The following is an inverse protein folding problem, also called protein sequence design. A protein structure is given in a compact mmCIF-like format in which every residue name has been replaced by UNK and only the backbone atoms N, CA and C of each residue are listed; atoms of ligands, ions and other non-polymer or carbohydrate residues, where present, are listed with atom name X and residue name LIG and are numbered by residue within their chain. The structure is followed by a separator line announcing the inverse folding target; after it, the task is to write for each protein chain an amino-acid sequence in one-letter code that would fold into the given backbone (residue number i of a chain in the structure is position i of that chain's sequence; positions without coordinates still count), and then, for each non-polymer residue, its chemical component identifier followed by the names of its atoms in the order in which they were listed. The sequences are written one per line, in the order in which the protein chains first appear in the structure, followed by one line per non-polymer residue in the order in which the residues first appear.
data_IF_383973365365
#
_entry.id   IF_383973365365
#
_cell.length_a   1.000
_cell.length_b   1.000
_cell.length_c   1.000
_cell.angle_alpha   90.00
_cell.angle_beta   90.00
_cell.angle_gamma   90.00
#
_symmetry.space_group_name_H-M   'P 1'
#
loop_
_entity.id
_entity.type
_entity.pdbx_description
1 polymer ?
#
# COMPACT_ATOMS: atom_id res chain seq x y z
N UNK A 1 -21.16 7.95 55.83
CA UNK A 1 -21.61 6.73 55.98
C UNK A 1 -22.96 6.61 56.35
N UNK A 2 -23.72 5.24 55.94
CA UNK A 2 -25.37 5.25 55.62
C UNK A 2 -25.81 4.73 54.44
N UNK A 3 -25.57 4.31 53.67
CA UNK A 3 -26.66 3.04 53.07
C UNK A 3 -28.39 3.44 53.22
N UNK A 4 -28.88 3.71 52.39
CA UNK A 4 -30.50 2.66 52.69
C UNK A 4 -31.39 3.83 51.47
N UNK A 5 -32.40 4.15 50.40
CA UNK A 5 -32.88 2.26 50.33
C UNK A 5 -33.87 2.54 48.79
N UNK A 6 -34.27 2.01 47.88
CA UNK A 6 -35.78 2.01 46.94
C UNK A 6 -36.38 2.84 47.13
N UNK A 7 -36.79 3.02 45.51
CA UNK A 7 -38.14 3.03 45.03
C UNK A 7 -38.15 2.89 43.50
N UNK A 8 -39.06 2.40 43.43
CA UNK A 8 -39.21 2.22 41.76
C UNK A 8 -40.03 3.47 40.89
N UNK A 9 -40.11 3.48 39.63
CA UNK A 9 -40.94 4.24 39.01
C UNK A 9 -41.32 2.96 38.02
N UNK A 10 -42.62 2.87 37.40
CA UNK A 10 -43.45 2.12 36.65
C UNK A 10 -43.05 2.83 34.75
N UNK A 11 -43.14 2.13 34.28
CA UNK A 11 -43.57 2.26 32.89
C UNK A 11 -44.24 0.97 32.20
N UNK A 12 -45.41 0.88 32.17
CA UNK A 12 -46.42 0.18 31.28
C UNK A 12 -46.70 0.72 29.86
N UNK A 13 -45.92 -0.64 28.81
CA UNK A 13 -46.65 -0.70 27.70
C UNK A 13 -46.27 -1.94 26.90
N UNK A 14 -47.68 -2.06 26.65
CA UNK A 14 -48.50 -3.15 25.74
C UNK A 14 -48.02 -3.42 24.88
N UNK A 15 -47.49 -4.80 24.29
CA UNK A 15 -47.45 -5.26 22.83
C UNK A 15 -47.87 -6.68 22.63
N UNK A 16 -49.29 -6.73 22.51
CA UNK A 16 -49.84 -8.23 21.78
C UNK A 16 -48.80 -8.97 21.46
N UNK A 17 -49.76 -10.14 22.03
CA UNK A 17 -49.06 -11.77 21.89
C UNK A 17 -49.67 -12.10 20.37
N UNK A 18 -49.02 -11.84 18.91
CA UNK A 18 -49.40 -12.58 17.96
C UNK A 18 -48.51 -13.76 18.07
N UNK A 19 -49.04 -15.51 17.97
CA UNK A 19 -48.62 -16.65 17.68
C UNK A 19 -48.21 -16.72 16.55
N UNK A 20 -46.46 -16.57 16.16
CA UNK A 20 -46.59 -17.45 15.00
C UNK A 20 -46.10 -18.96 16.05
N UNK A 21 -46.97 -19.99 15.48
CA UNK A 21 -46.55 -21.30 14.88
C UNK A 21 -45.55 -21.07 14.81
N UNK A 22 -44.20 -21.52 15.09
CA UNK A 22 -42.79 -22.20 14.26
C UNK A 22 -43.00 -23.16 13.62
N UNK A 23 -43.48 -23.20 12.46
CA UNK A 23 -42.96 -24.55 11.87
C UNK A 23 -41.65 -24.32 11.25
N UNK A 24 -40.99 -25.58 12.17
CA UNK A 24 -39.33 -25.43 12.30
C UNK A 24 -38.94 -26.02 10.36
N UNK A 25 -39.46 -25.47 9.40
CA UNK A 25 -38.73 -26.04 8.15
C UNK A 25 -37.39 -26.58 7.98
N UNK A 26 -37.56 -27.91 8.47
CA UNK A 26 -36.24 -28.68 8.31
C UNK A 26 -36.19 -28.99 6.18
N UNK A 27 -35.79 -27.76 5.81
CA UNK A 27 -35.26 -27.57 4.85
C UNK A 27 -33.59 -27.96 4.54
N UNK A 28 -33.21 -28.78 3.84
CA UNK A 28 -31.87 -29.30 3.61
C UNK A 28 -31.20 -27.56 3.67
N UNK A 29 -30.48 -27.53 4.05
CA UNK A 29 -29.06 -26.59 3.93
C UNK A 29 -28.33 -26.90 2.91
N UNK A 30 -28.50 -26.47 2.09
CA UNK A 30 -27.74 -26.27 0.68
C UNK A 30 -26.27 -25.60 1.42
N UNK A 31 -25.34 -26.25 1.53
CA UNK A 31 -24.26 -25.69 1.91
C UNK A 31 -23.94 -25.76 0.40
N UNK A 32 -24.05 -24.18 0.18
CA UNK A 32 -22.62 -23.52 -1.03
C UNK A 32 -21.64 -24.24 -1.39
N UNK A 33 -21.45 -25.21 -2.40
CA UNK A 33 -20.33 -25.69 -2.65
C UNK A 33 -19.20 -24.81 -2.82
N UNK A 34 -17.84 -24.85 -1.84
CA UNK A 34 -17.09 -24.26 -1.82
C UNK A 34 -15.85 -23.96 -3.23
N UNK A 35 -15.56 -23.09 -3.76
CA UNK A 35 -14.50 -22.91 -4.83
C UNK A 35 -14.20 -24.16 -4.86
N UNK A 36 -13.53 -24.61 -6.34
CA UNK A 36 -12.83 -25.91 -6.01
C UNK A 36 -11.19 -25.38 -5.46
N UNK A 37 -10.44 -26.87 -4.94
CA UNK A 37 -9.06 -26.70 -4.56
C UNK A 37 -8.29 -26.41 -5.70
N UNK A 38 -7.16 -25.58 -5.33
CA UNK A 38 -6.47 -24.03 -6.16
C UNK A 38 -5.62 -24.98 -6.99
N UNK A 39 -5.31 -26.29 -7.14
CA UNK A 39 -4.40 -27.39 -7.79
C UNK A 39 -5.61 -28.28 -8.43
N UNK A 40 -6.93 -28.07 -8.41
CA UNK A 40 -7.74 -29.05 -8.90
C UNK A 40 -7.86 -28.61 -10.38
N UNK A 41 -7.39 -29.81 -11.69
CA UNK A 41 -8.33 -29.21 -13.06
C UNK A 41 -9.11 -28.90 -13.17
N UNK A 42 -9.49 -27.61 -14.06
CA UNK A 42 -10.61 -26.59 -14.43
C UNK A 42 -10.52 -26.72 -15.91
N UNK A 43 -11.47 -26.75 -16.64
CA UNK A 43 -11.61 -26.49 -17.87
C UNK A 43 -12.00 -25.14 -18.17
N UNK A 44 -10.97 -24.15 -18.77
CA UNK A 44 -11.16 -22.56 -18.96
C UNK A 44 -12.12 -22.37 -20.33
N UNK A 45 -13.30 -22.11 -19.70
CA UNK A 45 -14.56 -21.67 -20.80
C UNK A 45 -14.63 -20.56 -21.51
N UNK A 46 -14.01 -19.72 -20.73
CA UNK A 46 -14.05 -17.86 -21.35
C UNK A 46 -13.01 -17.49 -20.54
N UNK A 47 -12.45 -16.32 -21.10
CA UNK A 47 -11.34 -15.20 -20.75
C UNK A 47 -12.16 -14.27 -21.03
N UNK A 48 -12.52 -12.88 -20.21
CA UNK A 48 -12.98 -11.93 -20.67
C UNK A 48 -11.82 -10.82 -20.13
N UNK A 49 -11.33 -10.27 -20.96
CA UNK A 49 -10.72 -9.14 -20.51
C UNK A 49 -11.40 -7.69 -21.03
N UNK A 50 -11.17 -6.70 -20.26
CA UNK A 50 -12.06 -5.86 -20.24
C UNK A 50 -11.18 -4.09 -19.95
N UNK A 51 -11.16 -2.93 -20.29
CA UNK A 51 -10.67 -1.64 -19.79
C UNK A 51 -9.62 -1.74 -19.91
N UNK A 52 -8.67 -2.88 -20.75
CA UNK A 52 -7.59 -2.19 -21.67
C UNK A 52 -7.59 -1.30 -22.15
N UNK A 53 -6.58 -0.26 -22.45
CA UNK A 53 -6.54 0.69 -23.89
C UNK A 53 -5.65 0.82 -24.35
N UNK A 54 -4.47 1.50 -23.55
CA UNK A 54 -3.04 1.14 -24.00
C UNK A 54 -2.36 0.35 -24.46
N UNK A 55 -2.69 -1.22 -23.26
CA UNK A 55 -1.94 -2.47 -23.57
C UNK A 55 -2.94 -2.98 -24.30
N UNK A 56 -2.88 -3.62 -25.45
CA UNK A 56 -3.21 -4.00 -26.49
C UNK A 56 -4.01 -6.01 -25.58
N UNK A 57 -5.32 -6.25 -26.19
CA UNK A 57 -5.43 -7.34 -25.73
C UNK A 57 -4.56 -8.79 -26.03
N UNK A 58 -3.82 -8.47 -27.04
CA UNK A 58 -3.07 -9.69 -27.95
C UNK A 58 -2.30 -9.72 -26.99
N UNK A 59 -1.28 -8.44 -26.77
CA UNK A 59 -0.37 -8.21 -25.74
C UNK A 59 -0.63 -8.79 -24.55
N UNK A 60 -1.55 -8.40 -23.77
CA UNK A 60 -1.95 -9.25 -22.56
C UNK A 60 -2.14 -10.80 -22.68
N UNK A 61 -2.62 -11.78 -23.47
CA UNK A 61 -2.67 -12.75 -23.49
C UNK A 61 -2.01 -13.69 -24.25
N UNK A 62 -0.67 -12.60 -24.84
CA UNK A 62 0.78 -13.10 -25.35
C UNK A 62 1.47 -13.48 -24.29
N UNK A 63 0.99 -12.94 -23.25
CA UNK A 63 1.83 -13.21 -21.48
C UNK A 63 1.20 -14.43 -20.97
N UNK A 64 0.28 -15.12 -21.31
CA UNK A 64 -0.54 -16.09 -20.86
C UNK A 64 0.22 -17.37 -21.12
N UNK A 65 0.60 -18.09 -19.78
CA UNK A 65 0.69 -19.39 -20.29
C UNK A 65 -0.98 -20.21 -20.91
N UNK A 66 -1.93 -20.09 -21.02
CA UNK A 66 -2.59 -20.57 -21.48
C UNK A 66 -3.76 -19.91 -22.10
N UNK A 67 -4.80 -20.58 -23.09
CA UNK A 67 -5.66 -20.02 -23.44
C UNK A 67 -7.30 -20.58 -23.50
N UNK A 68 -8.38 -20.10 -23.85
CA UNK A 68 -9.35 -20.33 -23.65
C UNK A 68 -9.91 -21.91 -24.18
N UNK A 69 -10.07 -22.54 -23.67
CA UNK A 69 -10.40 -24.34 -23.82
C UNK A 69 -8.97 -24.98 -22.95
N UNK A 70 -8.04 -24.48 -22.57
CA UNK A 70 -6.90 -25.15 -21.87
C UNK A 70 -7.90 -25.87 -20.75
N UNK A 71 -6.91 -26.52 -19.53
CA UNK A 71 -7.01 -26.80 -18.85
C UNK A 71 -5.99 -26.40 -17.43
N UNK A 72 -6.92 -25.55 -16.80
CA UNK A 72 -5.82 -25.04 -16.29
C UNK A 72 -6.29 -25.13 -14.74
N UNK A 73 -5.13 -24.74 -13.86
CA UNK A 73 -5.83 -24.71 -12.66
C UNK A 73 -5.84 -23.25 -11.67
N UNK A 74 -6.15 -22.89 -10.64
CA UNK A 74 -6.60 -21.47 -9.52
C UNK A 74 -5.01 -21.32 -9.68
N UNK A 75 -3.90 -21.76 -8.97
CA UNK A 75 -2.70 -21.56 -9.13
C UNK A 75 -2.47 -20.93 -10.67
N UNK A 76 -2.75 -21.22 -11.45
CA UNK A 76 -2.31 -20.97 -13.24
C UNK A 76 -3.08 -19.96 -13.34
N UNK A 77 -4.10 -19.88 -13.17
CA UNK A 77 -4.94 -18.59 -12.92
C UNK A 77 -4.31 -17.38 -12.55
N UNK A 78 -3.67 -17.27 -11.33
CA UNK A 78 -3.24 -16.23 -10.35
C UNK A 78 -1.96 -16.05 -10.76
N UNK A 79 -1.05 -17.16 -11.55
CA UNK A 79 0.31 -16.62 -11.56
C UNK A 79 -0.03 -15.96 -13.07
N UNK A 80 -1.05 -16.50 -14.09
CA UNK A 80 -0.97 -15.78 -15.28
C UNK A 80 -1.60 -13.94 -14.88
N UNK A 81 -2.52 -14.04 -14.08
CA UNK A 81 -2.49 -12.96 -13.90
C UNK A 81 -1.26 -11.57 -13.31
N UNK A 82 -0.78 -11.72 -12.52
CA UNK A 82 0.88 -11.69 -12.34
C UNK A 82 1.51 -11.67 -13.70
N UNK A 83 1.38 -12.30 -14.20
CA UNK A 83 2.27 -11.97 -15.83
C UNK A 83 1.44 -11.10 -16.33
N UNK A 84 0.31 -10.69 -16.57
CA UNK A 84 -0.44 -9.29 -17.26
C UNK A 84 -0.03 -8.26 -16.38
N UNK A 85 0.11 -8.11 -14.84
CA UNK A 85 0.28 -7.01 -14.11
C UNK A 85 2.16 -6.76 -14.48
N UNK A 86 2.73 -7.92 -15.04
CA UNK A 86 4.64 -7.92 -15.63
C UNK A 86 4.52 -6.92 -17.15
N UNK A 87 3.83 -7.18 -17.68
CA UNK A 87 3.20 -6.43 -19.03
C UNK A 87 2.90 -4.91 -18.85
N UNK A 88 2.14 -4.71 -17.86
CA UNK A 88 1.47 -3.61 -17.36
C UNK A 88 2.88 -2.68 -17.10
N UNK A 89 3.35 -3.49 -15.93
CA UNK A 89 4.62 -2.66 -15.52
C UNK A 89 5.60 -2.36 -16.39
N UNK A 90 5.94 -3.09 -17.43
CA UNK A 90 6.86 -2.98 -18.51
C UNK A 90 6.87 -1.86 -19.31
N UNK A 91 5.69 -1.57 -19.50
CA UNK A 91 4.85 -0.61 -20.52
C UNK A 91 4.54 0.98 -19.27
N UNK A 92 5.51 0.85 -18.52
CA UNK A 92 5.45 1.86 -17.73
C UNK A 92 3.63 2.43 -17.53
N UNK A 93 2.76 1.46 -17.32
CA UNK A 93 1.59 1.81 -17.11
C UNK A 93 0.81 1.53 -15.92
N UNK A 94 0.28 2.37 -15.38
CA UNK A 94 -0.20 2.31 -13.89
C UNK A 94 -1.65 0.95 -13.87
N UNK A 95 -1.53 0.13 -13.03
CA UNK A 95 -2.63 -0.91 -13.20
C UNK A 95 -3.73 -1.26 -12.03
N UNK A 96 -4.87 -0.66 -12.07
CA UNK A 96 -5.74 -1.68 -11.35
C UNK A 96 -6.60 -2.74 -11.50
N UNK A 97 -6.05 -3.64 -11.15
CA UNK A 97 -6.64 -5.10 -11.47
C UNK A 97 -7.79 -5.69 -10.97
N UNK A 98 -8.93 -6.29 -11.45
CA UNK A 98 -10.19 -6.90 -10.51
C UNK A 98 -10.12 -7.88 -11.49
N UNK A 99 -10.16 -9.35 -10.69
CA UNK A 99 -10.29 -10.88 -11.32
C UNK A 99 -11.78 -11.51 -10.40
N UNK A 100 -12.59 -12.04 -11.34
CA UNK A 100 -13.84 -12.26 -10.71
C UNK A 100 -13.80 -13.88 -11.56
N UNK A 101 -13.89 -14.98 -10.74
CA UNK A 101 -13.55 -16.55 -11.08
C UNK A 101 -15.49 -17.07 -11.10
N UNK A 102 -15.70 -17.48 -12.17
CA UNK A 102 -17.14 -18.27 -11.89
C UNK A 102 -16.82 -19.43 -11.91
N UNK A 103 -17.10 -20.81 -11.32
CA UNK A 103 -17.12 -21.98 -11.69
C UNK A 103 -18.39 -22.83 -11.55
N UNK A 104 -18.24 -23.62 -12.87
CA UNK A 104 -19.66 -24.53 -12.65
C UNK A 104 -19.19 -26.19 -12.97
N UNK A 105 -18.95 -26.75 -11.88
CA UNK A 105 -18.57 -28.24 -11.64
C UNK A 105 -16.75 -28.34 -12.29
N UNK A 106 -16.20 -28.86 -13.18
CA UNK A 106 -14.71 -28.35 -13.85
C UNK A 106 -14.69 -27.46 -14.86
N UNK A 107 -15.91 -26.70 -14.94
CA UNK A 107 -15.62 -25.32 -16.09
C UNK A 107 -15.25 -24.23 -14.80
N UNK A 108 -14.48 -23.21 -15.49
CA UNK A 108 -14.07 -22.05 -15.04
C UNK A 108 -14.42 -21.24 -16.09
N UNK A 109 -15.19 -19.55 -15.65
CA UNK A 109 -14.99 -18.63 -16.82
C UNK A 109 -14.22 -17.24 -16.06
N UNK A 110 -13.08 -16.70 -16.37
CA UNK A 110 -12.47 -15.78 -15.44
C UNK A 110 -13.13 -14.04 -16.96
N UNK A 111 -13.37 -13.56 -15.71
CA UNK A 111 -13.32 -12.05 -15.59
C UNK A 111 -12.28 -10.52 -15.32
N UNK A 112 -11.29 -10.27 -15.96
CA UNK A 112 -10.51 -9.42 -15.76
C UNK A 112 -10.98 -8.03 -16.15
N UNK A 113 -10.95 -7.38 -15.04
CA UNK A 113 -11.02 -5.70 -15.48
C UNK A 113 -9.91 -5.07 -14.87
N UNK A 114 -9.81 -4.21 -15.96
CA UNK A 114 -8.65 -3.62 -15.83
C UNK A 114 -8.94 -2.38 -15.98
N UNK A 115 -7.97 -1.43 -15.02
CA UNK A 115 -8.38 0.02 -15.05
C UNK A 115 -6.99 0.38 -14.62
N UNK A 116 -6.61 1.14 -16.01
CA UNK A 116 -5.38 1.67 -16.33
C UNK A 116 -4.77 3.12 -16.17
N UNK A 117 -4.16 3.31 -15.08
CA UNK A 117 -3.77 4.80 -14.59
C UNK A 117 -2.33 5.16 -15.13
N UNK A 118 -2.38 6.14 -14.93
CA UNK A 118 -0.83 7.09 -14.73
C UNK A 118 0.19 5.94 -14.14
N UNK A 119 1.45 5.40 -14.57
CA UNK A 119 2.84 4.90 -14.23
C UNK A 119 2.29 5.47 -12.33
N UNK A 120 2.14 4.45 -11.57
CA UNK A 120 2.51 4.53 -10.49
C UNK A 120 3.99 5.38 -10.06
N UNK A 121 3.83 6.53 -10.04
CA UNK A 121 5.58 7.38 -9.51
C UNK A 121 5.76 6.26 -8.54
N UNK A 122 6.44 5.11 -8.33
CA UNK A 122 7.41 4.69 -7.31
C UNK A 122 8.45 5.90 -6.87
N UNK A 123 8.27 6.48 -5.64
CA UNK A 123 8.61 7.56 -5.47
C UNK A 123 10.19 6.25 -4.34
N UNK A 124 10.69 5.98 -4.83
CA UNK A 124 12.14 5.35 -4.78
C UNK A 124 12.88 6.37 -3.58
N UNK A 125 12.75 5.99 -2.32
CA UNK A 125 13.13 6.36 -1.16
C UNK A 125 14.70 6.97 -1.28
N UNK A 126 14.59 8.14 -1.27
CA UNK A 126 16.01 8.98 -1.75
C UNK A 126 16.79 8.80 -0.40
N UNK A 127 17.72 8.12 -0.67
CA UNK A 127 19.00 7.99 -0.04
C UNK A 127 20.60 9.01 0.47
N UNK A 128 20.87 9.59 1.35
CA UNK A 128 21.89 10.39 1.45
C UNK A 128 23.29 9.67 1.04
N UNK A 129 23.73 10.67 0.27
CA UNK A 129 24.98 9.97 -0.41
C UNK A 129 26.39 10.68 0.59
N UNK A 130 26.06 12.00 0.48
CA UNK A 130 26.22 12.63 0.96
C UNK A 130 26.11 13.85 1.90
N UNK A 131 26.95 14.60 3.21
CA UNK A 131 26.42 15.79 4.48
C UNK A 131 27.13 16.39 4.27
N UNK A 132 26.71 17.99 4.04
CA UNK A 132 27.35 19.39 4.02
C UNK A 132 26.82 20.13 4.63
N UNK A 133 28.42 20.86 5.74
CA UNK A 133 27.76 21.76 6.85
C UNK A 133 28.47 23.32 6.04
N UNK A 134 27.82 24.02 5.46
CA UNK A 134 27.78 25.88 5.15
C UNK A 134 27.69 26.46 6.31
N UNK A 135 28.28 27.27 6.71
CA UNK A 135 28.48 28.17 7.52
C UNK A 135 28.70 28.14 8.95
N UNK A 136 28.86 27.03 8.89
CA UNK A 136 29.72 26.43 9.93
C UNK A 136 30.78 27.29 10.72
N UNK A 137 30.86 28.59 11.08
CA UNK A 137 31.95 28.79 11.92
C UNK A 137 32.21 28.70 13.64
N UNK A 138 31.66 28.24 13.84
CA UNK A 138 31.73 28.27 15.68
C UNK A 138 31.39 26.70 16.12
N UNK A 139 30.68 26.20 15.41
CA UNK A 139 30.58 24.71 15.94
C UNK A 139 31.59 23.55 14.44
N UNK A 140 32.30 22.83 15.02
CA UNK A 140 33.35 21.91 13.84
C UNK A 140 31.86 21.32 12.85
N UNK A 141 32.24 20.61 11.79
CA UNK A 141 31.67 20.19 11.01
C UNK A 141 31.65 18.51 11.67
N UNK A 142 32.61 18.11 12.50
CA UNK A 142 32.57 16.85 13.10
C UNK A 142 31.70 16.96 14.57
N UNK A 143 31.51 17.72 14.88
CA UNK A 143 30.62 18.55 16.49
C UNK A 143 28.72 18.12 15.47
N UNK A 144 29.01 18.83 14.72
CA UNK A 144 27.72 19.12 14.30
C UNK A 144 27.08 17.14 13.66
N UNK A 145 28.19 16.66 12.75
CA UNK A 145 27.71 15.39 12.40
C UNK A 145 27.40 14.69 13.71
N UNK A 146 28.06 14.74 14.51
CA UNK A 146 27.86 14.10 15.78
C UNK A 146 26.59 14.25 16.46
N UNK A 147 25.63 15.40 16.12
CA UNK A 147 24.96 15.93 17.11
C UNK A 147 23.38 15.67 15.77
N UNK A 148 23.85 15.25 14.73
CA UNK A 148 22.90 14.59 13.64
C UNK A 148 22.83 13.14 13.38
N UNK A 149 21.65 12.51 12.86
CA UNK A 149 21.19 11.40 12.63
C UNK A 149 21.39 10.47 11.39
N UNK A 150 20.84 11.70 10.78
CA UNK A 150 21.03 11.25 9.26
C UNK A 150 23.00 10.91 9.19
N UNK A 151 23.07 9.95 8.07
CA UNK A 151 24.58 9.45 7.45
C UNK A 151 24.51 9.37 6.26
N UNK A 152 25.75 9.44 5.54
CA UNK A 152 25.52 8.35 4.38
C UNK A 152 24.83 7.24 4.38
N UNK A 153 23.89 6.71 3.57
CA UNK A 153 23.29 5.97 3.26
C UNK A 153 21.82 5.59 4.19
N UNK A 154 21.78 6.48 4.56
CA UNK A 154 20.57 6.71 5.13
C UNK A 154 19.33 6.98 4.42
N UNK A 155 18.23 6.35 4.56
CA UNK A 155 16.98 6.79 3.67
C UNK A 155 16.31 8.39 3.92
N UNK A 156 15.99 9.28 3.57
CA UNK A 156 15.70 10.47 3.73
C UNK A 156 13.61 10.78 4.03
N UNK A 157 13.46 11.03 4.86
CA UNK A 157 11.95 11.63 5.10
C UNK A 157 11.92 13.06 5.56
N UNK A 158 10.64 13.73 5.47
CA UNK A 158 10.97 15.31 5.76
C UNK A 158 11.01 14.91 7.50
N UNK A 159 10.72 13.63 8.38
CA UNK A 159 10.53 13.96 9.90
C UNK A 159 12.14 13.67 10.47
N UNK A 160 13.06 12.95 9.55
CA UNK A 160 14.39 12.88 9.45
C UNK A 160 15.41 14.38 9.79
N UNK A 161 14.96 15.17 8.32
CA UNK A 161 15.48 16.17 8.16
C UNK A 161 15.11 17.39 9.50
N UNK A 162 13.57 17.50 9.39
CA UNK A 162 13.18 18.22 10.92
C UNK A 162 14.04 17.86 12.37
N UNK A 163 13.92 16.35 12.45
CA UNK A 163 15.02 16.10 13.81
C UNK A 163 16.42 16.58 13.32
N UNK A 164 16.83 16.48 12.44
CA UNK A 164 18.54 16.84 12.61
C UNK A 164 18.62 18.09 12.51
N UNK A 165 17.67 19.20 11.83
CA UNK A 165 17.54 20.83 11.81
C UNK A 165 18.00 20.88 13.08
N UNK A 166 16.63 20.45 14.14
CA UNK A 166 16.35 20.60 15.47
C UNK A 166 17.61 20.50 16.19
N UNK A 167 18.35 18.98 15.97
CA UNK A 167 19.41 18.79 16.69
C UNK A 167 20.99 19.86 16.66
N UNK A 168 20.90 20.24 15.56
CA UNK A 168 21.47 20.88 14.79
C UNK A 168 21.66 22.62 15.55
N UNK A 169 20.23 23.03 15.94
CA UNK A 169 19.95 23.98 16.33
C UNK A 169 20.07 23.68 18.02
N UNK A 170 19.71 22.84 18.57
CA UNK A 170 20.60 22.75 20.16
C UNK A 170 21.70 22.61 20.39
N UNK A 171 22.36 22.15 19.44
CA UNK A 171 24.34 22.38 19.65
C UNK A 171 24.55 23.62 19.72
N UNK A 172 23.75 24.62 18.65
CA UNK A 172 24.30 25.88 18.96
C UNK A 172 23.61 26.57 20.02
N UNK A 173 22.55 26.55 20.69
CA UNK A 173 22.09 27.08 21.43
C UNK A 173 22.70 26.15 23.06
N UNK A 174 23.28 24.87 22.74
CA UNK A 174 24.38 24.51 24.03
C UNK A 174 25.53 25.10 24.30
N UNK A 175 25.76 26.08 23.17
CA UNK A 175 26.94 27.25 22.99
C UNK A 175 26.70 28.55 22.97
N UNK A 176 25.79 28.71 23.36
CA UNK A 176 25.35 29.82 23.72
C UNK A 176 25.19 30.80 22.11
N UNK A 177 25.14 30.04 20.95
CA UNK A 177 25.25 30.63 19.89
C UNK A 177 23.98 30.43 19.27
N UNK A 178 22.98 32.13 18.40
CA UNK A 178 22.23 32.06 18.10
C UNK A 178 22.73 31.82 16.41
N UNK A 179 22.01 30.29 15.92
CA UNK A 179 22.29 30.40 14.18
C UNK A 179 20.65 29.97 13.50
N UNK A 180 20.59 30.28 12.63
CA UNK A 180 19.60 29.93 11.61
C UNK A 180 20.09 28.50 10.34
N UNK A 181 19.08 27.26 10.71
CA UNK A 181 19.24 26.46 9.97
C UNK A 181 18.94 26.12 8.69
N UNK A 182 18.61 25.73 7.49
CA UNK A 182 18.03 25.32 6.54
C UNK A 182 18.44 24.15 5.42
N UNK A 183 17.89 22.74 5.72
CA UNK A 183 18.27 21.74 5.69
C UNK A 183 17.65 21.56 4.13
N UNK A 184 18.57 21.30 2.75
CA UNK A 184 18.63 21.71 1.48
C UNK A 184 19.25 20.30 0.92
N UNK A 185 18.00 19.39 0.46
CA UNK A 185 18.50 18.33 -0.12
C UNK A 185 18.76 18.83 -1.79
N UNK A 186 19.93 18.61 -2.09
CA UNK A 186 20.13 18.56 -3.54
C UNK A 186 20.35 17.27 -4.26
N UNK A 187 19.18 16.84 -5.77
CA UNK A 187 19.60 15.57 -6.06
C UNK A 187 20.17 15.84 -7.66
N UNK A 188 20.91 15.02 -8.06
CA UNK A 188 21.02 15.11 -9.79
C UNK A 188 20.07 14.48 -10.76
N UNK A 189 19.43 15.01 -11.71
CA UNK A 189 18.79 14.36 -12.43
C UNK A 189 18.80 12.68 -12.78
N UNK A 190 17.84 12.04 -12.36
CA UNK A 190 17.40 10.66 -12.30
C UNK A 190 18.16 9.57 -11.07
N UNK A 191 18.78 10.22 -10.15
CA UNK A 191 19.45 9.28 -8.98
C UNK A 191 18.43 9.43 -8.15
N UNK A 192 18.82 8.38 -7.32
CA UNK A 192 17.93 8.14 -5.77
C UNK A 192 18.88 8.98 -4.60
N UNK A 193 20.20 8.95 -5.20
CA UNK A 193 21.49 9.46 -3.75
C UNK A 193 21.03 10.89 -4.11
N UNK A 194 21.39 11.85 -2.91
CA UNK A 194 20.91 13.35 -2.60
C UNK A 194 22.04 13.71 -1.18
N UNK A 195 22.62 14.54 -1.80
CA UNK A 195 23.57 15.50 -0.92
C UNK A 195 23.10 16.68 -0.55
N UNK A 196 22.71 16.36 1.06
CA UNK A 196 22.12 16.65 1.79
C UNK A 196 23.03 18.38 2.43
N UNK A 197 22.56 19.40 2.10
CA UNK A 197 23.41 20.77 2.78
C UNK A 197 22.92 21.18 4.17
N UNK A 198 23.43 21.22 4.91
CA UNK A 198 23.03 22.24 6.30
C UNK A 198 23.81 23.38 5.93
N UNK A 199 22.77 24.70 5.37
CA UNK A 199 23.04 25.94 5.46
C UNK A 199 22.75 26.57 6.68
N UNK A 200 23.76 27.14 7.71
CA UNK A 200 23.38 27.97 8.66
C UNK A 200 24.26 29.42 8.48
N UNK A 201 23.23 29.88 9.10
CA UNK A 201 24.22 31.63 9.49
C UNK A 201 23.55 31.63 10.82
N UNK A 202 25.02 32.05 10.87
CA UNK A 202 25.05 32.38 12.74
C UNK A 202 25.00 33.85 13.05
N UNK A 203 24.40 34.22 13.71
CA UNK A 203 24.28 35.79 14.92
C UNK A 203 25.65 35.77 15.50
#
# INVERSE_FOLDING_TARGET
MRTRHLLARSALAVAIATGFASASFSGPQAFAAGPPAATAPLKLKSLVITGNKQVSTDDILAALPFHQGDTVTRNQIDAGAQDVMGVYQKKNVGLKFGQKLKFAGSAVYIEWAIEEQAPEVVQTALVVDKIVFEGNKKLSAADLTNATKLRTGSTIDQAAMAADQEAVQKAYQARGVSAAINVVPSQPAGDNHVVLTYKISEQ
#
